data_IF_414493809471
#
_entry.id   IF_414493809471
#
_cell.length_a   1.000
_cell.length_b   1.000
_cell.length_c   1.000
_cell.angle_alpha   90.00
_cell.angle_beta   90.00
_cell.angle_gamma   90.00
#
_symmetry.space_group_name_H-M   'P 1'
#
loop_
_entity.id
_entity.type
_entity.pdbx_description
1 polymer ?
#
# COMPACT_ATOMS: atom_id res chain seq x y z
N UNK A 1 -8.02 -16.63 1.29
CA UNK A 1 -9.53 -15.48 1.71
C UNK A 1 -9.22 -14.15 1.74
N UNK A 2 -9.78 -13.23 1.68
CA UNK A 2 -10.25 -11.94 1.60
C UNK A 2 -11.16 -11.54 2.74
N UNK A 3 -10.43 -11.15 4.18
CA UNK A 3 -11.17 -10.23 4.91
C UNK A 3 -11.37 -9.01 4.89
N UNK A 4 -12.77 -8.35 4.52
CA UNK A 4 -12.63 -7.10 4.25
C UNK A 4 -13.48 -6.34 5.96
N UNK A 5 -12.37 -6.50 7.29
CA UNK A 5 -12.42 -5.95 8.37
C UNK A 5 -13.09 -4.49 8.37
N UNK A 6 -14.39 -4.79 8.60
CA UNK A 6 -15.17 -3.03 9.30
C UNK A 6 -14.61 -3.01 10.26
N UNK A 7 -13.38 -2.73 10.46
CA UNK A 7 -12.94 -1.71 11.87
C UNK A 7 -13.13 -0.45 11.90
N UNK A 8 -14.23 0.47 12.33
CA UNK A 8 -15.08 1.51 12.58
C UNK A 8 -13.96 2.56 13.13
N UNK A 9 -13.55 3.25 11.89
CA UNK A 9 -13.45 4.69 11.69
C UNK A 9 -14.32 4.96 10.84
N UNK A 10 -15.74 5.43 11.84
CA UNK A 10 -16.97 6.22 11.34
C UNK A 10 -16.01 7.29 10.74
N UNK A 11 -16.55 7.93 9.66
CA UNK A 11 -15.32 9.11 8.77
C UNK A 11 -14.22 8.93 8.32
N UNK A 12 -13.27 7.95 8.50
CA UNK A 12 -12.33 7.87 7.39
C UNK A 12 -12.62 7.36 5.97
N UNK A 13 -11.95 8.50 5.30
CA UNK A 13 -12.07 7.94 3.36
C UNK A 13 -11.62 6.77 2.73
N UNK A 14 -10.93 6.01 3.54
CA UNK A 14 -10.32 4.74 3.57
C UNK A 14 -10.56 3.72 4.13
N UNK A 15 -10.48 2.31 3.32
CA UNK A 15 -10.90 1.09 4.15
C UNK A 15 -9.42 0.19 4.02
N UNK A 16 -8.78 -0.29 5.17
CA UNK A 16 -8.08 -1.06 5.18
C UNK A 16 -8.17 -2.94 4.16
N UNK A 17 -7.40 -3.24 3.76
CA UNK A 17 -7.47 -4.55 3.07
C UNK A 17 -6.82 -5.51 3.61
N UNK A 18 -7.30 -6.53 4.30
CA UNK A 18 -5.88 -7.80 4.61
C UNK A 18 -5.81 -9.03 3.66
N UNK A 19 -4.82 -8.86 3.46
CA UNK A 19 -4.62 -10.40 2.43
C UNK A 19 -4.12 -11.54 3.29
N UNK A 20 -4.12 -12.86 3.07
CA UNK A 20 -3.55 -13.96 3.36
C UNK A 20 -3.14 -14.57 2.23
N UNK A 21 -2.01 -14.51 2.03
CA UNK A 21 -1.31 -16.09 0.87
C UNK A 21 -0.12 -16.18 1.15
N UNK A 22 1.09 -16.54 0.05
CA UNK A 22 2.07 -16.36 0.13
C UNK A 22 2.73 -14.93 -0.03
N UNK A 23 3.77 -14.26 -0.34
CA UNK A 23 4.37 -13.14 -0.92
C UNK A 23 3.92 -12.88 -2.44
N UNK A 24 4.20 -13.96 -3.23
CA UNK A 24 3.68 -13.93 -4.81
C UNK A 24 2.09 -13.29 -4.80
N UNK A 25 1.67 -14.30 -3.72
CA UNK A 25 -0.01 -14.31 -3.80
C UNK A 25 -0.29 -12.81 -3.42
N UNK A 26 0.05 -12.14 -2.50
CA UNK A 26 -0.22 -10.95 -1.68
C UNK A 26 0.54 -10.28 -3.39
N UNK A 27 1.46 -9.95 -3.79
CA UNK A 27 1.81 -9.39 -4.62
C UNK A 27 0.89 -9.25 -6.06
N UNK A 28 0.56 -10.16 -6.18
CA UNK A 28 -0.43 -10.60 -7.10
C UNK A 28 -2.07 -9.58 -7.07
N UNK A 29 -2.54 -10.17 -5.80
CA UNK A 29 -3.93 -9.46 -5.47
C UNK A 29 -3.26 -8.01 -5.44
N UNK A 30 -2.71 -7.64 -4.85
CA UNK A 30 -2.40 -5.95 -4.37
C UNK A 30 -2.47 -5.21 -6.17
N UNK A 31 -1.36 -5.86 -6.68
CA UNK A 31 -1.66 -5.23 -8.08
C UNK A 31 -3.00 -5.40 -9.08
N UNK A 32 -4.01 -5.97 -8.85
CA UNK A 32 -4.99 -6.47 -9.37
C UNK A 32 -5.96 -5.80 -8.53
N UNK A 33 -5.51 -5.18 -7.51
CA UNK A 33 -6.34 -4.45 -6.69
C UNK A 33 -6.40 -2.83 -7.38
N UNK A 34 -5.28 -2.57 -7.18
CA UNK A 34 -4.58 -1.19 -8.01
C UNK A 34 -5.49 -1.04 -9.48
N UNK A 35 -5.45 -1.97 -10.39
CA UNK A 35 -5.72 -1.86 -11.09
C UNK A 35 -6.94 -1.53 -11.51
N UNK A 36 -7.49 -2.33 -10.43
CA UNK A 36 -9.10 -2.03 -11.02
C UNK A 36 -9.24 -0.76 -9.87
N UNK A 37 -8.64 0.07 -9.10
CA UNK A 37 -8.79 1.38 -8.27
C UNK A 37 -8.19 2.41 -9.36
N UNK A 38 -7.73 1.62 -10.11
CA UNK A 38 -7.22 2.73 -11.22
C UNK A 38 -8.23 3.16 -12.15
N UNK A 39 -8.71 2.13 -12.59
CA UNK A 39 -9.50 2.19 -13.90
C UNK A 39 -11.05 2.50 -13.21
N UNK A 40 -11.76 2.49 -11.78
CA UNK A 40 -12.93 2.97 -10.99
C UNK A 40 -12.37 4.52 -10.96
N UNK A 41 -10.95 5.20 -10.73
CA UNK A 41 -10.49 6.53 -10.96
C UNK A 41 -10.94 7.32 -11.74
N UNK A 42 -10.70 6.72 -13.45
CA UNK A 42 -10.51 6.97 -14.81
C UNK A 42 -11.90 7.24 -15.15
N UNK A 43 -12.82 6.33 -15.00
CA UNK A 43 -14.33 6.22 -15.49
C UNK A 43 -15.17 7.48 -14.74
N UNK A 44 -15.02 7.11 -13.54
CA UNK A 44 -15.55 8.28 -12.12
C UNK A 44 -14.69 9.79 -12.81
N UNK A 45 -13.59 10.07 -14.03
CA UNK A 45 -12.85 11.23 -13.62
C UNK A 45 -12.21 11.92 -12.67
N UNK A 46 -11.77 11.11 -11.64
CA UNK A 46 -11.24 11.04 -10.40
C UNK A 46 -9.55 11.25 -10.57
N UNK A 47 -9.15 12.59 -10.95
CA UNK A 47 -7.84 13.31 -11.48
C UNK A 47 -6.72 12.87 -9.98
N UNK A 48 -6.94 12.88 -8.79
CA UNK A 48 -6.12 12.84 -7.62
C UNK A 48 -5.17 11.21 -8.55
N UNK A 49 -3.95 11.41 -7.75
CA UNK A 49 -2.94 10.18 -7.57
C UNK A 49 -3.95 9.42 -6.91
N UNK A 50 -3.81 7.74 -6.68
CA UNK A 50 -4.18 6.88 -5.86
C UNK A 50 -2.85 6.19 -5.69
N UNK A 51 -2.57 6.42 -4.17
CA UNK A 51 -1.09 5.70 -3.78
C UNK A 51 -1.33 4.63 -3.06
N UNK A 52 -0.82 3.53 -3.37
CA UNK A 52 -0.44 2.48 -2.54
C UNK A 52 0.17 2.79 -1.05
N UNK A 53 -0.83 2.22 -0.09
CA UNK A 53 -0.74 2.58 1.19
C UNK A 53 -0.50 1.63 2.13
N UNK A 54 0.70 1.14 2.48
CA UNK A 54 1.15 -0.21 3.35
C UNK A 54 0.85 -0.08 4.61
N UNK A 55 0.24 -0.91 5.80
CA UNK A 55 0.63 -0.97 7.01
C UNK A 55 1.61 -1.99 7.14
N UNK A 56 2.61 -1.15 8.11
CA UNK A 56 3.48 -2.03 8.60
C UNK A 56 3.35 -2.33 9.78
N UNK A 57 3.99 -3.30 10.52
CA UNK A 57 4.06 -3.51 12.24
C UNK A 57 5.21 -2.35 12.89
N UNK A 58 5.31 -1.26 13.15
CA UNK A 58 6.05 -0.31 13.66
C UNK A 58 7.60 -1.47 14.05
N UNK A 59 7.92 -2.91 14.67
CA UNK A 59 8.59 -3.87 14.52
C UNK A 59 9.83 -4.38 13.73
N UNK A 60 9.19 -3.93 12.62
CA UNK A 60 9.79 -4.75 11.40
C UNK A 60 10.01 -3.20 10.25
N UNK A 61 9.74 -2.68 10.74
CA UNK A 61 9.65 -1.46 9.76
C UNK A 61 11.34 -0.37 9.64
N UNK A 62 12.11 -1.00 10.67
CA UNK A 62 13.32 -0.31 11.12
C UNK A 62 14.39 -0.84 10.27
N UNK A 63 13.80 -2.32 10.09
CA UNK A 63 14.82 -2.72 8.53
C UNK A 63 14.00 -2.67 7.57
N UNK A 64 12.54 -1.63 7.16
CA UNK A 64 12.85 -1.24 6.11
C UNK A 64 13.55 -0.28 5.22
N UNK A 65 13.62 1.06 6.68
CA UNK A 65 14.56 2.18 6.40
C UNK A 65 15.57 2.00 6.20
N UNK A 66 15.89 1.30 7.23
CA UNK A 66 17.96 0.23 7.15
C UNK A 66 18.20 1.73 7.92
N UNK A 67 19.77 1.70 8.17
CA UNK A 67 20.72 2.54 8.65
C UNK A 67 20.47 3.85 7.59
N UNK A 68 20.03 5.15 8.39
CA UNK A 68 19.90 6.40 7.89
C UNK A 68 19.28 6.68 6.66
N UNK A 69 17.68 5.43 6.45
CA UNK A 69 16.89 5.58 5.22
C UNK A 69 17.77 4.64 4.02
N UNK A 70 18.97 4.01 4.02
CA UNK A 70 19.62 3.65 3.07
C UNK A 70 18.66 2.74 1.79
N UNK A 71 18.04 1.56 2.65
CA UNK A 71 17.43 0.71 2.35
C UNK A 71 15.89 0.87 1.18
N UNK A 72 14.94 2.06 1.93
CA UNK A 72 14.01 2.68 1.56
C UNK A 72 14.42 3.59 0.14
N UNK A 73 15.49 4.49 0.38
CA UNK A 73 16.13 5.35 -0.76
C UNK A 73 16.54 4.26 -2.26
N UNK A 74 17.01 2.89 -1.81
CA UNK A 74 17.24 2.01 -2.33
C UNK A 74 16.42 1.52 -3.10
N UNK A 75 14.99 1.04 -2.54
CA UNK A 75 13.74 0.62 -2.83
C UNK A 75 13.01 1.64 -4.13
N UNK A 76 13.10 3.00 -3.65
CA UNK A 76 12.22 4.30 -4.36
C UNK A 76 13.24 4.42 -5.45
N UNK A 77 14.52 4.30 -5.69
CA UNK A 77 15.96 4.32 -6.86
C UNK A 77 14.76 3.28 -7.92
N UNK A 78 15.07 2.21 -7.25
CA UNK A 78 14.95 0.62 -8.06
C UNK A 78 14.07 0.59 -8.72
N UNK A 79 12.85 1.02 -8.51
CA UNK A 79 11.45 1.24 -8.44
C UNK A 79 10.67 2.37 -9.27
N UNK A 80 11.48 3.35 -8.98
CA UNK A 80 11.47 4.87 -9.78
C UNK A 80 9.79 5.09 -9.29
N UNK A 81 9.61 4.96 -7.72
CA UNK A 81 8.49 5.75 -6.42
C UNK A 81 9.15 6.37 -5.44
N UNK A 82 7.82 7.85 -4.91
CA UNK A 82 8.49 7.99 -3.88
C UNK A 82 7.58 7.52 -2.73
N UNK A 83 8.61 6.93 -1.45
CA UNK A 83 7.88 6.28 -0.62
C UNK A 83 8.27 6.99 0.48
N UNK A 84 6.86 7.86 1.17
CA UNK A 84 6.71 8.10 2.58
C UNK A 84 6.20 6.79 3.71
N UNK A 85 7.25 7.51 4.87
CA UNK A 85 6.59 6.57 6.31
C UNK A 85 6.38 7.79 7.50
N UNK A 86 4.99 7.57 7.75
CA UNK A 86 4.46 7.97 8.85
C UNK A 86 5.03 8.00 10.44
N UNK A 87 5.34 9.58 10.57
CA UNK A 87 5.77 9.70 11.95
C UNK A 87 5.40 8.29 12.81
#
# INVERSE_FOLDING_TARGET
>A
RIDIHRKENAGAAEKPITIHSTPEGCSTACKIIMEIMQKEAQDTKFTEEIPLKILAHNNFVGRLIGKEGRNLKKIEQDTDTKITISP
#
